data_IF_332252493634
#
_entry.id   IF_332252493634
#
_cell.length_a   1.000
_cell.length_b   1.000
_cell.length_c   1.000
_cell.angle_alpha   90.00
_cell.angle_beta   90.00
_cell.angle_gamma   90.00
#
_symmetry.space_group_name_H-M   'P 1'
#
loop_
_entity.id
_entity.type
_entity.pdbx_description
1 polymer ?
#
# COMPACT_ATOMS: atom_id res chain seq x y z
N UNK A 1 -7.01 14.42 8.03
CA UNK A 1 -6.29 13.42 7.85
C UNK A 1 -4.89 13.99 7.02
N UNK A 2 -4.89 14.63 6.62
CA UNK A 2 -3.48 15.51 5.73
C UNK A 2 -2.86 16.45 6.37
N UNK A 3 -3.93 17.64 7.14
CA UNK A 3 -3.30 18.30 8.27
C UNK A 3 -3.63 18.15 9.51
N UNK A 4 -3.87 16.94 9.92
CA UNK A 4 -3.66 16.34 11.32
C UNK A 4 -2.28 15.41 11.40
N UNK A 5 -2.06 15.03 9.73
CA UNK A 5 -0.46 13.75 9.64
C UNK A 5 0.36 15.04 9.65
N UNK A 6 0.28 15.88 8.92
CA UNK A 6 1.38 17.06 8.23
C UNK A 6 1.71 18.14 9.39
N UNK A 7 0.71 18.30 9.99
CA UNK A 7 0.81 20.02 10.35
C UNK A 7 -0.24 20.04 11.43
N UNK A 8 -0.31 19.36 13.17
CA UNK A 8 -1.04 18.84 14.33
C UNK A 8 -0.93 19.89 15.18
N UNK A 9 0.33 20.98 14.87
CA UNK A 9 0.23 22.47 15.41
C UNK A 9 -0.92 23.12 14.75
N UNK A 10 -1.15 23.37 13.12
CA UNK A 10 -1.49 24.42 12.70
C UNK A 10 -3.06 23.25 12.99
N UNK A 11 -3.69 22.17 13.03
CA UNK A 11 -5.08 22.02 13.37
C UNK A 11 -5.31 22.13 14.52
N UNK A 12 -4.31 22.00 15.25
CA UNK A 12 -4.87 22.66 16.89
C UNK A 12 -5.50 24.29 16.96
N UNK A 13 -4.54 25.10 15.98
CA UNK A 13 -4.51 26.89 15.97
C UNK A 13 -5.82 26.36 15.43
N UNK A 14 -6.86 25.64 14.53
CA UNK A 14 -7.73 25.81 13.80
C UNK A 14 -9.46 25.30 14.83
N UNK A 15 -8.82 24.90 15.99
CA UNK A 15 -9.59 24.67 17.12
C UNK A 15 -10.46 23.01 16.39
N UNK A 16 -9.37 22.42 15.86
CA UNK A 16 -9.97 20.76 15.47
C UNK A 16 -9.71 19.90 17.00
N UNK A 17 -10.26 19.15 17.37
CA UNK A 17 -9.90 17.97 18.27
C UNK A 17 -9.04 16.71 18.10
N UNK A 18 -8.11 17.13 17.87
CA UNK A 18 -6.68 16.49 16.97
C UNK A 18 -7.07 15.04 18.14
N UNK A 19 -6.65 15.12 19.85
CA UNK A 19 -7.11 13.63 20.32
C UNK A 19 -7.87 13.04 20.32
N UNK A 20 -9.30 13.31 19.93
CA UNK A 20 -10.07 12.73 19.89
C UNK A 20 -10.60 12.03 18.60
N UNK A 21 -9.95 12.63 17.36
CA UNK A 21 -9.44 12.20 16.15
C UNK A 21 -8.98 11.11 16.26
N UNK A 22 -7.79 11.08 16.35
CA UNK A 22 -6.67 10.15 16.59
C UNK A 22 -6.81 8.96 17.11
N UNK A 23 -7.71 9.54 18.60
CA UNK A 23 -8.39 8.37 19.24
C UNK A 23 -8.96 7.06 18.55
N UNK A 24 -10.06 8.21 17.91
CA UNK A 24 -11.18 7.39 17.08
C UNK A 24 -10.77 6.75 15.78
N UNK A 25 -9.64 7.27 15.35
CA UNK A 25 -8.98 6.86 14.23
C UNK A 25 -8.22 5.25 14.48
N UNK A 26 -7.74 5.19 15.93
CA UNK A 26 -6.81 4.34 16.33
C UNK A 26 -7.47 3.12 16.63
N UNK A 27 -8.50 3.39 17.28
CA UNK A 27 -9.52 2.13 17.69
C UNK A 27 -10.19 2.07 16.05
N UNK A 28 -10.47 2.69 15.66
CA UNK A 28 -11.01 2.01 14.41
C UNK A 28 -10.17 1.15 13.43
N UNK A 29 -8.93 1.40 13.08
CA UNK A 29 -7.95 0.49 12.94
C UNK A 29 -7.55 -0.56 13.54
N UNK A 30 -7.25 -0.32 14.75
CA UNK A 30 -6.91 -1.73 16.21
C UNK A 30 -8.59 -2.18 16.13
N UNK A 31 -9.47 -2.09 15.87
CA UNK A 31 -11.14 -3.04 15.54
C UNK A 31 -10.73 -4.00 14.06
N UNK A 32 -10.18 -3.07 13.31
CA UNK A 32 -9.98 -3.47 12.14
C UNK A 32 -9.11 -4.64 11.71
N UNK A 33 -8.39 -4.64 12.42
CA UNK A 33 -6.74 -5.81 12.66
C UNK A 33 -7.15 -6.75 13.47
N UNK A 34 -7.92 -6.50 14.51
CA UNK A 34 -8.46 -7.47 15.33
C UNK A 34 -9.00 -8.58 15.32
N UNK A 35 -9.97 -7.77 13.88
CA UNK A 35 -11.23 -8.96 13.13
C UNK A 35 -10.51 -9.78 12.25
N UNK A 36 -9.21 -9.02 11.51
CA UNK A 36 -8.48 -10.16 10.18
C UNK A 36 -7.44 -11.06 11.00
N UNK A 37 -6.45 -10.53 12.13
CA UNK A 37 -5.77 -11.35 12.78
C UNK A 37 -6.27 -12.88 12.89
N UNK A 38 -7.17 -12.93 13.41
CA UNK A 38 -6.92 -14.90 13.50
C UNK A 38 -7.29 -15.52 12.11
N UNK A 39 -7.66 -14.88 10.84
CA UNK A 39 -7.62 -15.79 9.34
C UNK A 39 -6.17 -15.57 8.89
N UNK A 40 -5.56 -14.63 8.99
CA UNK A 40 -4.25 -14.25 8.17
C UNK A 40 -2.81 -14.68 9.07
N UNK A 41 -2.97 -13.88 10.46
CA UNK A 41 -1.79 -14.22 11.48
C UNK A 41 -1.22 -12.90 11.37
N UNK A 42 -0.64 -12.41 12.65
CA UNK A 42 -0.14 -11.11 12.93
C UNK A 42 1.02 -10.65 11.53
N UNK A 43 2.18 -11.71 12.23
CA UNK A 43 3.13 -11.28 10.47
C UNK A 43 2.65 -11.09 9.43
N UNK A 44 1.41 -11.34 9.02
CA UNK A 44 0.92 -11.59 7.52
C UNK A 44 0.27 -9.79 7.41
N UNK A 45 -0.63 -9.87 8.28
CA UNK A 45 -2.06 -8.41 8.30
C UNK A 45 -0.70 -7.14 8.18
N UNK A 46 0.62 -6.93 8.82
CA UNK A 46 1.74 -6.60 8.52
C UNK A 46 1.66 -6.08 7.06
N UNK A 47 2.17 -6.89 6.29
CA UNK A 47 2.67 -7.15 4.80
C UNK A 47 1.10 -6.86 4.49
N UNK A 48 0.40 -7.02 4.35
CA UNK A 48 -0.68 -6.71 3.76
C UNK A 48 -1.97 -5.62 3.54
N UNK A 49 -1.45 -5.06 4.84
CA UNK A 49 -1.59 -3.38 5.11
C UNK A 49 -0.69 -2.44 4.31
N UNK A 50 0.19 -3.16 4.30
CA UNK A 50 1.70 -2.25 3.96
C UNK A 50 1.93 -2.37 2.10
N UNK A 51 1.81 -3.51 1.73
CA UNK A 51 2.01 -4.13 0.75
C UNK A 51 1.76 -3.16 -0.64
N UNK A 52 -0.42 -2.88 -0.75
CA UNK A 52 -0.90 -2.07 -1.57
C UNK A 52 -0.41 -0.86 -1.58
N UNK A 53 -0.43 -0.12 -0.27
CA UNK A 53 -0.04 1.26 -0.56
C UNK A 53 1.64 1.66 -0.60
N UNK A 54 2.50 0.87 -0.45
CA UNK A 54 4.06 0.59 -0.67
C UNK A 54 3.73 0.91 -2.49
N UNK A 55 2.74 -0.03 -3.58
CA UNK A 55 2.99 -0.03 -4.73
C UNK A 55 2.28 0.90 -4.95
N UNK A 56 1.02 1.46 -4.51
CA UNK A 56 0.15 2.70 -4.78
C UNK A 56 1.00 3.97 -4.85
N UNK A 57 2.38 4.13 -3.83
CA UNK A 57 2.86 5.16 -4.06
C UNK A 57 3.99 5.12 -4.51
N UNK A 58 4.31 4.05 -5.37
CA UNK A 58 5.63 3.73 -6.77
C UNK A 58 4.47 4.07 -7.64
N UNK A 59 3.26 4.17 -8.05
CA UNK A 59 2.51 4.69 -9.05
C UNK A 59 2.08 5.91 -9.76
N UNK A 60 1.11 6.33 -8.10
CA UNK A 60 0.94 7.50 -8.09
C UNK A 60 1.99 8.45 -7.37
N UNK A 61 1.72 9.76 -7.63
CA UNK A 61 2.69 11.10 -6.92
C UNK A 61 1.39 12.17 -6.11
N UNK A 62 -0.38 11.90 -6.35
CA UNK A 62 -1.27 12.41 -5.37
C UNK A 62 -1.58 11.77 -3.85
N UNK A 63 -1.79 12.09 -3.31
CA UNK A 63 -2.48 11.44 -2.20
C UNK A 63 -3.49 10.58 -2.44
N UNK A 64 -4.82 11.38 -3.26
CA UNK A 64 -5.98 11.18 -3.63
C UNK A 64 -5.70 9.86 -4.60
N UNK A 65 -4.50 9.71 -5.50
CA UNK A 65 -4.36 8.77 -6.30
C UNK A 65 -3.63 7.63 -5.55
N UNK A 66 -3.18 7.69 -4.80
CA UNK A 66 -2.24 6.98 -3.84
C UNK A 66 -3.67 5.70 -2.77
N UNK A 67 -4.38 6.47 -2.69
CA UNK A 67 -5.44 5.98 -1.91
C UNK A 67 -6.61 5.07 -3.07
N UNK A 68 -6.70 5.61 -4.36
CA UNK A 68 -7.57 5.12 -5.44
C UNK A 68 -6.88 3.82 -5.80
N UNK A 69 -5.51 4.02 -6.11
CA UNK A 69 -4.63 2.81 -6.78
C UNK A 69 -4.54 1.76 -5.71
N UNK A 70 -4.56 1.92 -4.44
CA UNK A 70 -4.17 1.09 -3.34
C UNK A 70 -5.84 0.06 -3.00
N UNK A 71 -6.65 0.66 -3.38
CA UNK A 71 -7.46 -0.11 -3.05
C UNK A 71 -7.95 -0.77 -4.32
N UNK A 72 -7.70 -0.54 -5.40
CA UNK A 72 -7.86 -1.65 -6.64
C UNK A 72 -6.73 -2.01 -6.19
N UNK A 73 -5.71 -2.01 -5.87
CA UNK A 73 -4.75 -3.37 -5.96
C UNK A 73 -5.05 -4.06 -4.72
N UNK A 74 -5.29 -3.62 -3.77
CA UNK A 74 -5.64 -4.47 -2.36
C UNK A 74 -6.76 -5.40 -2.56
N UNK A 75 -7.45 -4.67 -3.12
CA UNK A 75 -8.98 -5.58 -4.08
C UNK A 75 -8.51 -6.79 -4.96
N UNK A 76 -8.02 -6.92 -6.15
CA UNK A 76 -7.31 -7.31 -6.98
C UNK A 76 -6.61 -8.39 -6.65
N UNK A 77 -5.78 -7.84 -5.70
CA UNK A 77 -4.67 -8.81 -5.00
C UNK A 77 -5.40 -9.63 -3.70
N UNK A 78 -6.43 -9.35 -3.17
CA UNK A 78 -7.10 -10.71 -2.22
C UNK A 78 -7.85 -11.32 -3.30
N UNK A 79 -7.99 -10.55 -4.19
CA UNK A 79 -9.48 -11.34 -5.06
C UNK A 79 -8.68 -12.83 -5.78
N UNK A 80 -7.31 -12.33 -6.14
CA UNK A 80 -6.72 -13.44 -6.79
C UNK A 80 -6.10 -14.07 -5.81
N UNK A 81 -5.57 -14.13 -4.75
CA UNK A 81 -4.88 -14.47 -3.49
C UNK A 81 -6.18 -15.70 -3.48
N UNK A 82 -7.14 -14.72 -3.12
CA UNK A 82 -8.50 -16.42 -2.57
C UNK A 82 -8.42 -17.12 -3.43
N UNK A 83 -8.29 -17.04 -4.94
CA UNK A 83 -9.11 -17.54 -5.62
C UNK A 83 -7.99 -19.04 -5.61
N UNK A 84 -6.66 -18.53 -5.86
CA UNK A 84 -5.26 -18.80 -6.21
C UNK A 84 -5.29 -20.05 -4.80
N UNK A 85 -5.73 -19.48 -3.19
CA UNK A 85 -5.80 -20.13 -1.85
C UNK A 85 -6.72 -21.17 -2.21
N UNK A 86 -7.84 -21.06 -2.95
CA UNK A 86 -8.76 -22.43 -3.11
C UNK A 86 -8.41 -23.40 -3.82
N UNK A 87 -7.79 -22.79 -4.96
CA UNK A 87 -7.47 -24.21 -6.00
C UNK A 87 -6.18 -24.86 -5.49
N UNK A 88 -4.84 -23.69 -4.48
CA UNK A 88 -3.92 -25.11 -3.72
C UNK A 88 -4.26 -25.58 -2.57
N UNK A 89 -5.35 -25.07 -1.91
CA UNK A 89 -5.28 -25.60 -0.46
C UNK A 89 -4.73 -24.69 0.39
N UNK A 90 -4.08 -23.84 0.17
CA UNK A 90 -2.67 -23.07 1.39
C UNK A 90 -3.51 -22.20 2.07
N UNK A 91 -2.62 -21.72 3.02
CA UNK A 91 -3.58 -20.57 4.13
C UNK A 91 -3.59 -19.16 3.32
N UNK A 92 -4.86 -18.78 2.94
CA UNK A 92 -5.34 -17.26 2.47
C UNK A 92 -4.50 -16.21 2.78
N UNK A 93 -4.25 -16.33 3.87
CA UNK A 93 -3.22 -14.90 4.23
C UNK A 93 -1.98 -14.99 3.90
N UNK A 94 -1.19 -16.44 3.33
CA UNK A 94 0.05 -16.48 2.90
C UNK A 94 0.23 -16.44 1.21
N UNK A 95 -1.13 -16.90 0.94
CA UNK A 95 -1.72 -16.47 -0.66
C UNK A 95 -1.67 -15.27 -1.03
N UNK A 96 -2.16 -14.38 -0.55
CA UNK A 96 -2.67 -12.78 -0.96
C UNK A 96 -1.24 -11.91 -0.42
N UNK A 97 -0.81 -12.38 0.46
CA UNK A 97 0.98 -11.61 0.55
C UNK A 97 1.62 -11.90 -0.38
N UNK A 98 2.14 -13.31 -0.74
CA UNK A 98 2.54 -13.62 -2.15
C UNK A 98 2.15 -13.14 -3.14
N UNK A 99 1.20 -13.10 -3.31
CA UNK A 99 0.63 -12.26 -4.79
C UNK A 99 1.23 -10.83 -4.57
N UNK A 100 0.44 -10.11 -3.59
CA UNK A 100 0.83 -8.38 -3.37
C UNK A 100 2.22 -8.30 -3.60
N UNK A 101 3.31 -9.30 -3.11
CA UNK A 101 4.65 -9.18 -3.01
C UNK A 101 5.25 -9.20 -4.83
N UNK A 102 4.64 -10.18 -5.02
CA UNK A 102 4.51 -10.27 -6.66
C UNK A 102 4.51 -9.40 -7.80
N UNK A 103 3.34 -8.63 -7.13
CA UNK A 103 3.21 -7.20 -7.62
C UNK A 103 3.79 -6.83 -7.37
N UNK A 104 4.56 -5.89 -6.32
CA UNK A 104 5.17 -5.03 -5.84
C UNK A 104 6.59 -5.38 -6.64
N UNK A 105 7.36 -6.35 -6.31
CA UNK A 105 8.32 -6.72 -7.65
C UNK A 105 8.51 -6.74 -8.63
N UNK A 106 7.33 -6.80 -9.43
CA UNK A 106 7.15 -6.46 -10.46
C UNK A 106 6.71 -5.03 -11.28
N UNK A 107 6.00 -4.44 -10.52
CA UNK A 107 6.38 -2.69 -10.67
C UNK A 107 7.71 -2.29 -10.34
N UNK A 108 8.43 -2.45 -9.18
CA UNK A 108 9.65 -2.03 -8.90
C UNK A 108 10.57 -2.21 -9.94
N UNK A 109 10.88 -3.77 -10.48
CA UNK A 109 11.95 -3.82 -11.56
C UNK A 109 11.35 -3.02 -12.67
N UNK A 110 10.24 -3.09 -13.01
CA UNK A 110 9.37 -2.55 -14.42
C UNK A 110 10.48 -1.11 -14.43
N UNK A 111 10.05 -0.55 -12.91
CA UNK A 111 10.48 1.11 -12.81
C UNK A 111 11.38 1.20 -13.29
N UNK A 112 12.19 0.13 -12.61
CA UNK A 112 14.36 0.09 -12.61
C UNK A 112 14.21 0.30 -14.19
N UNK A 113 14.14 -0.81 -14.57
CA UNK A 113 14.44 -1.16 -16.18
C UNK A 113 13.90 0.21 -16.98
N UNK A 114 12.72 0.77 -17.23
CA UNK A 114 12.04 2.11 -17.44
C UNK A 114 13.24 3.11 -17.50
N UNK A 115 13.98 3.51 -16.16
CA UNK A 115 14.60 4.39 -15.63
C UNK A 115 16.42 4.01 -16.15
N UNK A 116 16.66 2.93 -16.66
CA UNK A 116 17.87 2.70 -17.01
C UNK A 116 17.72 2.69 -18.75
N UNK A 117 16.96 2.24 -19.66
CA UNK A 117 16.80 2.87 -20.69
C UNK A 117 15.87 4.42 -20.71
N UNK A 118 15.73 4.54 -20.11
CA UNK A 118 15.83 6.61 -20.03
C UNK A 118 17.18 7.17 -19.54
N UNK A 119 17.74 6.36 -19.15
CA UNK A 119 19.39 7.16 -18.99
C UNK A 119 20.26 6.99 -19.99
N UNK A 120 19.91 5.71 -20.42
CA UNK A 120 20.85 5.37 -22.08
C UNK A 120 20.73 6.60 -23.25
N UNK A 121 19.61 6.86 -23.34
CA UNK A 121 19.12 7.80 -24.66
C UNK A 121 19.35 8.99 -24.11
N UNK A 122 20.00 9.41 -22.55
CA UNK A 122 20.78 11.02 -22.58
C UNK A 122 21.63 10.94 -22.66
N UNK A 123 22.66 9.73 -22.61
CA UNK A 123 24.00 9.88 -22.61
C UNK A 123 24.02 9.75 -24.40
N UNK A 124 23.77 9.24 -25.13
CA UNK A 124 23.43 8.93 -26.63
C UNK A 124 23.04 10.19 -26.82
N UNK A 125 22.60 10.64 -26.49
CA UNK A 125 22.26 12.41 -26.95
C UNK A 125 23.37 13.44 -26.89
N UNK A 126 23.87 13.19 -25.79
CA UNK A 126 25.29 14.29 -25.74
C UNK A 126 26.67 14.14 -26.71
N UNK A 127 26.48 12.81 -26.77
CA UNK A 127 27.77 12.82 -27.98
C UNK A 127 27.71 12.78 -29.44
N UNK A 128 26.86 13.57 -30.09
CA UNK A 128 25.99 14.05 -31.27
C UNK A 128 25.66 15.25 -31.66
#
# INVERSE_FOLDING_TARGET
>A
MYVLTFDEETAFKAGLPIKTMSILFNVLTGVTIAVIMPIVGALLVSAIIILPAAISLRLSKSFYGVILNEMVIALVGMLSGLVTSYELGTPPGASITIILMLIFAIITLAKYMLHYLKFDRLFNKSQG
#
